data_IF_785638156045
#
_entry.id   IF_785638156045
#
_cell.length_a   1.000
_cell.length_b   1.000
_cell.length_c   1.000
_cell.angle_alpha   90.00
_cell.angle_beta   90.00
_cell.angle_gamma   90.00
#
_symmetry.space_group_name_H-M   'P 1'
#
loop_
_entity.id
_entity.type
_entity.pdbx_description
1 polymer ?
#
# COMPACT_ATOMS: atom_id res chain seq x y z
N UNK A 1 42.92 84.50 2.39
CA UNK A 1 42.96 83.24 2.86
C UNK A 1 44.24 82.41 2.61
N UNK A 2 44.48 81.81 4.31
CA UNK A 2 45.84 81.08 4.20
C UNK A 2 45.87 80.26 5.25
N UNK A 3 45.66 79.07 4.81
CA UNK A 3 45.63 77.81 5.63
C UNK A 3 46.12 76.39 5.28
N UNK A 4 47.39 76.20 5.99
CA UNK A 4 48.20 75.71 6.32
C UNK A 4 48.05 73.82 6.15
N UNK A 5 48.99 73.42 4.82
CA UNK A 5 48.71 72.02 4.53
C UNK A 5 49.51 71.19 5.71
N UNK A 6 48.99 71.19 7.24
CA UNK A 6 49.56 70.28 7.83
C UNK A 6 48.37 69.20 8.64
N UNK A 7 46.74 69.88 8.26
CA UNK A 7 45.56 69.35 9.22
C UNK A 7 45.39 68.24 8.25
N UNK A 8 45.62 68.09 7.39
CA UNK A 8 44.62 67.22 6.16
C UNK A 8 45.83 65.86 6.41
N UNK A 9 46.86 65.53 6.98
CA UNK A 9 47.80 64.59 7.35
C UNK A 9 47.62 63.64 8.65
N UNK A 10 46.90 64.70 9.75
CA UNK A 10 46.29 64.21 10.90
C UNK A 10 45.41 63.40 10.84
N UNK A 11 44.33 63.98 10.00
CA UNK A 11 43.34 63.26 9.64
C UNK A 11 42.91 62.17 9.19
N UNK A 12 44.13 62.24 7.72
CA UNK A 12 44.28 61.06 7.36
C UNK A 12 44.91 60.37 8.13
N UNK A 13 45.80 60.06 9.07
CA UNK A 13 46.53 59.30 10.25
C UNK A 13 45.61 58.98 11.04
N UNK A 14 44.61 59.37 11.20
CA UNK A 14 43.62 59.30 12.46
C UNK A 14 42.52 58.57 11.78
N UNK A 15 42.31 58.28 10.61
CA UNK A 15 41.05 57.83 9.64
C UNK A 15 41.89 56.44 9.65
N UNK A 16 43.27 56.43 9.73
CA UNK A 16 43.81 54.93 9.12
C UNK A 16 44.56 54.46 10.43
N UNK A 17 44.04 54.55 11.46
CA UNK A 17 44.19 54.22 12.75
C UNK A 17 42.77 53.46 13.46
N UNK A 18 41.79 54.31 12.62
CA UNK A 18 40.42 54.04 12.86
C UNK A 18 39.90 52.74 11.94
N UNK A 19 40.31 52.89 10.74
CA UNK A 19 40.61 51.70 10.00
C UNK A 19 40.89 50.88 10.20
N UNK A 20 42.47 50.81 10.86
CA UNK A 20 43.36 49.77 11.38
C UNK A 20 42.45 49.19 12.79
N UNK A 21 41.68 49.63 13.55
CA UNK A 21 40.96 49.35 14.26
C UNK A 21 39.57 48.71 14.00
N UNK A 22 39.19 49.02 12.97
CA UNK A 22 37.93 48.26 12.05
C UNK A 22 38.72 46.85 11.65
N UNK A 23 39.62 47.02 11.26
CA UNK A 23 40.31 45.70 11.18
C UNK A 23 41.53 44.78 12.22
N UNK A 24 40.51 45.29 13.26
CA UNK A 24 40.78 44.29 14.72
C UNK A 24 39.75 43.16 14.03
N UNK A 25 39.83 41.87 13.62
CA UNK A 25 38.73 40.48 14.28
C UNK A 25 39.56 40.51 15.71
N UNK A 26 39.06 40.91 16.57
CA UNK A 26 38.44 40.57 18.25
C UNK A 26 37.86 39.79 17.94
N UNK A 27 38.28 38.18 17.80
CA UNK A 27 36.97 37.39 17.77
C UNK A 27 38.10 35.98 16.86
N UNK A 28 38.74 35.18 17.10
CA UNK A 28 38.81 34.09 17.19
C UNK A 28 38.39 32.97 15.67
N UNK A 29 38.31 34.04 14.62
CA UNK A 29 37.96 33.42 13.54
C UNK A 29 38.39 32.48 12.31
N UNK A 30 39.06 31.27 12.83
CA UNK A 30 39.86 30.32 12.41
C UNK A 30 39.01 30.15 11.33
N UNK A 31 40.00 30.87 9.72
CA UNK A 31 39.40 30.36 9.00
C UNK A 31 39.88 28.76 8.56
N UNK A 32 38.70 28.04 7.81
CA UNK A 32 38.71 26.74 7.97
C UNK A 32 39.86 26.08 7.14
N UNK A 33 41.01 25.86 7.37
CA UNK A 33 41.63 25.31 6.27
C UNK A 33 41.22 24.78 5.18
N UNK A 34 41.51 24.48 4.01
CA UNK A 34 40.61 23.53 2.92
C UNK A 34 40.84 22.47 3.31
N UNK A 35 41.50 21.60 3.94
CA UNK A 35 40.97 20.11 4.68
C UNK A 35 39.58 20.45 5.89
N UNK A 36 39.79 21.38 6.30
CA UNK A 36 38.56 21.77 7.37
C UNK A 36 37.69 22.06 6.58
N UNK A 37 37.12 22.77 5.54
CA UNK A 37 36.33 23.18 4.82
C UNK A 37 35.48 22.29 4.26
N UNK A 38 36.54 20.64 3.56
CA UNK A 38 36.46 19.69 2.56
C UNK A 38 36.04 18.58 3.82
N UNK A 39 35.91 18.71 5.08
CA UNK A 39 35.61 18.21 6.36
C UNK A 39 34.35 18.41 6.48
N UNK A 40 33.84 19.81 6.66
CA UNK A 40 32.51 20.31 7.02
C UNK A 40 31.68 19.98 6.12
N UNK A 41 32.07 20.31 4.97
CA UNK A 41 31.06 20.00 3.46
C UNK A 41 30.85 18.39 3.50
N UNK A 42 32.02 17.61 3.40
CA UNK A 42 31.84 16.16 4.00
C UNK A 42 31.01 15.65 4.83
N UNK A 43 31.26 16.07 6.48
CA UNK A 43 30.30 15.80 7.49
C UNK A 43 28.81 16.42 7.11
N UNK A 44 28.76 17.57 6.49
CA UNK A 44 27.37 17.86 6.08
C UNK A 44 26.45 16.77 4.98
N UNK A 45 26.99 16.17 4.11
CA UNK A 45 26.60 15.33 3.29
C UNK A 45 26.42 14.19 3.70
N UNK A 46 27.42 13.43 4.72
CA UNK A 46 27.30 11.98 5.37
C UNK A 46 25.86 12.42 5.98
N UNK A 47 25.91 13.45 7.27
CA UNK A 47 24.94 13.99 7.85
C UNK A 47 23.47 13.58 7.22
N UNK A 48 23.49 14.86 6.10
CA UNK A 48 22.98 14.98 5.11
C UNK A 48 21.90 13.60 4.48
N UNK A 49 22.82 13.11 3.53
CA UNK A 49 22.61 11.99 3.11
C UNK A 49 22.39 10.56 4.59
N UNK A 50 22.97 10.67 4.92
CA UNK A 50 22.62 9.68 6.27
C UNK A 50 20.97 9.78 6.71
N UNK A 51 20.98 10.81 7.25
CA UNK A 51 19.07 11.32 7.61
C UNK A 51 18.55 11.25 6.60
N UNK A 52 18.32 11.64 5.32
CA UNK A 52 17.52 11.02 4.39
C UNK A 52 17.58 9.30 4.00
N UNK A 53 18.55 8.94 4.03
CA UNK A 53 19.14 7.08 3.81
C UNK A 53 17.98 6.76 5.11
N UNK A 54 17.93 7.12 6.21
CA UNK A 54 17.17 6.38 7.62
C UNK A 54 15.95 6.83 7.14
N UNK A 55 15.50 8.03 6.99
CA UNK A 55 13.41 8.55 6.56
C UNK A 55 13.29 7.76 5.30
N UNK A 56 14.22 7.74 4.40
CA UNK A 56 13.09 6.75 3.42
C UNK A 56 13.20 5.00 3.78
N UNK A 57 14.38 4.40 4.37
CA UNK A 57 14.31 3.27 4.73
C UNK A 57 13.75 3.18 6.02
N UNK A 58 13.26 3.48 6.27
CA UNK A 58 11.54 3.14 7.30
C UNK A 58 10.57 2.87 6.52
N UNK A 59 9.98 2.28 7.26
CA UNK A 59 8.34 2.18 6.60
C UNK A 59 7.54 1.53 7.65
N UNK A 60 6.28 1.67 7.82
CA UNK A 60 5.35 1.19 8.97
C UNK A 60 4.44 0.71 8.40
N UNK A 61 3.92 -0.57 9.43
CA UNK A 61 2.37 -1.33 9.01
C UNK A 61 1.74 -0.69 9.69
N UNK A 62 0.43 -0.78 9.76
CA UNK A 62 -0.86 0.04 10.26
C UNK A 62 -1.03 -1.58 10.64
N UNK A 63 -1.85 -1.81 11.96
CA UNK A 63 -2.65 -2.64 12.77
C UNK A 63 -3.98 -3.26 11.51
N UNK A 64 -3.66 -4.71 11.35
CA UNK A 64 -4.53 -5.43 10.60
C UNK A 64 -3.86 -4.94 9.13
N UNK A 65 -2.96 -4.76 8.66
CA UNK A 65 -1.85 -4.96 7.38
C UNK A 65 -0.81 -5.81 7.46
N UNK A 66 -0.63 -6.35 6.90
CA UNK A 66 0.88 -7.24 6.04
C UNK A 66 1.45 -6.62 5.29
N UNK A 67 2.90 -6.66 5.38
CA UNK A 67 3.50 -6.22 4.07
C UNK A 67 4.33 -7.75 3.93
N UNK A 68 4.43 -7.12 2.29
CA UNK A 68 5.69 -8.53 1.57
C UNK A 68 6.40 -7.04 0.53
N UNK A 69 7.95 -7.34 0.92
CA UNK A 69 8.84 -6.73 0.07
C UNK A 69 9.20 -7.38 -1.53
N UNK A 70 8.89 -6.13 -2.14
CA UNK A 70 9.44 -6.75 -3.40
C UNK A 70 11.13 -5.94 -3.72
N UNK A 71 12.05 -6.60 -3.67
CA UNK A 71 13.31 -7.00 -4.09
C UNK A 71 13.87 -6.45 -5.72
N UNK A 72 14.52 -5.80 -6.17
CA UNK A 72 14.33 -5.52 -7.65
C UNK A 72 15.71 -6.35 -8.45
N UNK A 73 16.61 -7.69 -7.30
CA UNK A 73 17.46 -7.83 -7.33
C UNK A 73 16.63 -9.43 -7.64
N UNK A 74 15.99 -9.80 -6.36
CA UNK A 74 15.66 -11.32 -6.07
C UNK A 74 14.00 -11.31 -6.76
N UNK A 75 13.37 -10.20 -6.82
CA UNK A 75 11.88 -10.32 -6.59
C UNK A 75 11.01 -10.64 -5.36
N UNK A 76 9.91 -10.91 -5.36
CA UNK A 76 9.12 -11.04 -4.32
C UNK A 76 9.83 -12.05 -3.34
N UNK A 77 10.31 -10.99 -1.76
CA UNK A 77 10.36 -12.21 -0.84
C UNK A 77 9.52 -13.05 0.25
N UNK A 78 9.61 -13.85 0.25
CA UNK A 78 8.88 -14.95 0.90
C UNK A 78 8.46 -14.35 2.30
N UNK A 79 9.17 -13.50 2.94
CA UNK A 79 9.50 -12.85 4.26
C UNK A 79 7.88 -12.06 4.63
N UNK A 80 6.88 -12.21 5.25
CA UNK A 80 6.43 -11.15 5.58
C UNK A 80 5.98 -10.73 6.84
N UNK A 81 6.13 -9.26 6.73
CA UNK A 81 6.24 -8.27 7.68
C UNK A 81 4.43 -8.01 8.62
N UNK A 82 4.84 -8.17 9.69
CA UNK A 82 3.83 -7.97 10.77
C UNK A 82 3.87 -6.85 10.74
N UNK A 83 2.56 -6.02 11.62
CA UNK A 83 2.40 -4.50 12.21
C UNK A 83 3.76 -4.17 12.97
N UNK A 84 3.82 -2.80 12.60
CA UNK A 84 5.33 -1.87 13.26
C UNK A 84 5.81 -1.52 12.07
N UNK A 85 7.21 -0.39 12.76
CA UNK A 85 8.11 -0.04 11.99
C UNK A 85 9.53 -1.24 11.00
N UNK A 86 9.62 -1.04 10.13
CA UNK A 86 11.08 -1.87 9.55
C UNK A 86 11.20 -1.12 8.78
N UNK A 87 12.47 -1.69 8.61
CA UNK A 87 14.05 -1.13 7.71
C UNK A 87 13.57 -1.86 6.23
N UNK A 88 14.21 -1.13 4.92
CA UNK A 88 14.00 -1.67 3.65
C UNK A 88 15.03 -0.75 2.68
N UNK A 89 15.80 -1.16 1.76
CA UNK A 89 16.52 -0.69 1.14
C UNK A 89 16.05 -0.10 -0.17
N UNK A 90 15.87 1.73 0.13
CA UNK A 90 14.25 2.12 -0.60
C UNK A 90 14.93 2.73 -1.85
N UNK A 91 16.15 2.23 -2.67
CA UNK A 91 16.31 1.97 -4.01
C UNK A 91 16.19 0.42 -4.59
N UNK A 92 16.57 -1.07 -3.56
CA UNK A 92 16.32 -1.77 -4.39
C UNK A 92 15.09 -2.82 -4.05
N UNK A 93 14.17 -2.00 -2.74
CA UNK A 93 13.31 -2.75 -1.74
C UNK A 93 11.61 -2.05 -1.69
N UNK A 94 10.93 -2.63 -2.11
CA UNK A 94 9.02 -1.84 -2.29
C UNK A 94 8.70 -2.50 -1.75
N UNK A 95 8.05 -2.03 -0.27
CA UNK A 95 7.02 -2.48 0.34
C UNK A 95 5.68 -2.51 -0.20
N UNK A 96 4.68 -3.12 -0.24
CA UNK A 96 3.71 -3.83 -0.48
C UNK A 96 2.64 -4.03 0.20
N UNK A 97 2.20 -3.41 0.79
CA UNK A 97 1.08 -3.10 1.89
C UNK A 97 -0.50 -3.49 1.50
N UNK A 98 -0.98 -5.21 2.13
CA UNK A 98 -1.71 -5.66 2.15
C UNK A 98 -2.32 -5.35 3.14
N UNK A 99 -4.32 -5.19 2.94
CA UNK A 99 -5.14 -5.28 4.13
C UNK A 99 -5.57 -6.64 4.12
N UNK A 100 -5.49 -7.26 5.36
CA UNK A 100 -6.02 -8.77 5.99
C UNK A 100 -7.35 -8.76 6.49
N UNK A 101 -7.99 -7.89 6.29
CA UNK A 101 -9.20 -7.42 6.73
C UNK A 101 -10.30 -8.18 6.06
N UNK A 102 -11.23 -8.83 6.89
CA UNK A 102 -12.36 -8.97 5.92
C UNK A 102 -13.31 -8.02 5.02
N UNK A 103 -13.13 -8.18 3.73
CA UNK A 103 -13.58 -7.12 2.95
C UNK A 103 -14.90 -7.62 2.34
N UNK A 104 -16.15 -7.19 2.79
CA UNK A 104 -17.13 -7.60 2.17
C UNK A 104 -17.54 -6.89 0.12
N UNK A 105 -17.92 -8.16 -0.45
CA UNK A 105 -18.11 -7.99 -1.59
C UNK A 105 -19.42 -8.32 -2.09
N UNK A 106 -20.29 -8.33 -2.85
CA UNK A 106 -21.32 -8.79 -3.68
C UNK A 106 -21.48 -9.17 -5.26
N UNK A 107 -21.61 -10.00 -5.16
CA UNK A 107 -21.43 -10.47 -6.51
C UNK A 107 -22.94 -11.36 -7.34
N UNK A 108 -23.53 -10.69 -8.01
CA UNK A 108 -24.69 -10.56 -9.01
C UNK A 108 -24.46 -11.93 -10.05
N UNK A 109 -25.21 -12.98 -10.12
CA UNK A 109 -25.10 -13.55 -11.16
C UNK A 109 -26.72 -14.31 -11.89
N UNK A 110 -26.53 -13.93 -13.33
CA UNK A 110 -28.01 -14.44 -13.82
C UNK A 110 -27.58 -16.03 -14.18
N UNK A 111 -28.43 -16.80 -13.54
CA UNK A 111 -27.97 -18.33 -13.81
C UNK A 111 -29.57 -19.62 -13.76
N UNK A 112 -29.47 -20.14 -14.39
CA UNK A 112 -30.25 -21.18 -15.06
C UNK A 112 -30.72 -22.00 -13.63
N UNK A 113 -31.81 -22.53 -13.30
CA UNK A 113 -32.34 -23.37 -12.76
C UNK A 113 -32.44 -24.93 -13.40
N UNK A 114 -32.79 -25.94 -12.83
CA UNK A 114 -32.71 -27.09 -13.07
C UNK A 114 -34.60 -27.42 -13.92
N UNK A 115 -35.03 -26.34 -13.64
CA UNK A 115 -36.28 -26.38 -14.36
C UNK A 115 -36.28 -25.34 -15.32
N UNK A 116 -35.05 -24.92 -15.66
CA UNK A 116 -34.84 -23.58 -16.66
C UNK A 116 -35.32 -22.59 -16.56
N UNK A 117 -35.68 -22.02 -15.31
CA UNK A 117 -35.88 -21.35 -15.23
C UNK A 117 -34.94 -19.74 -14.82
N UNK A 118 -34.53 -18.37 -15.51
CA UNK A 118 -33.73 -18.07 -14.74
C UNK A 118 -33.93 -17.16 -14.12
N UNK A 119 -32.81 -17.14 -12.96
CA UNK A 119 -32.72 -16.30 -11.64
C UNK A 119 -31.83 -15.47 -11.58
N UNK A 120 -32.27 -14.36 -11.29
CA UNK A 120 -30.69 -13.47 -11.18
C UNK A 120 -30.52 -13.75 -9.23
N UNK A 121 -29.10 -14.25 -9.00
CA UNK A 121 -28.92 -14.59 -7.46
C UNK A 121 -27.77 -13.40 -7.21
N UNK A 122 -28.03 -12.64 -6.05
CA UNK A 122 -26.83 -11.67 -5.43
C UNK A 122 -26.30 -12.82 -4.11
N UNK A 123 -25.13 -12.91 -4.38
CA UNK A 123 -24.14 -13.57 -3.33
C UNK A 123 -23.40 -12.56 -2.79
N UNK A 124 -23.50 -12.19 -1.37
CA UNK A 124 -22.66 -11.11 -0.44
C UNK A 124 -21.30 -12.74 0.38
N UNK A 125 -20.29 -12.04 -0.34
CA UNK A 125 -19.17 -12.51 0.81
C UNK A 125 -18.45 -11.70 1.22
N UNK A 126 -17.62 -12.58 2.10
CA UNK A 126 -16.68 -11.98 3.46
C UNK A 126 -15.16 -12.27 3.30
N UNK A 127 -14.52 -12.03 2.78
CA UNK A 127 -13.10 -12.46 2.12
C UNK A 127 -11.84 -11.71 2.36
N UNK A 128 -11.05 -12.68 3.37
CA UNK A 128 -9.42 -11.99 3.39
C UNK A 128 -8.77 -13.13 2.77
N UNK A 129 -7.02 -12.32 2.58
CA UNK A 129 -6.79 -13.29 2.00
C UNK A 129 -5.60 -13.95 3.03
N UNK A 130 -5.10 -15.18 2.74
CA UNK A 130 -4.20 -15.96 3.48
C UNK A 130 -2.92 -15.43 3.92
N UNK A 131 -3.04 -14.70 5.27
CA UNK A 131 -1.80 -13.89 5.60
C UNK A 131 0.09 -14.93 5.12
N UNK A 132 -0.12 -16.30 5.04
CA UNK A 132 1.13 -16.96 4.99
C UNK A 132 1.29 -17.22 3.49
N UNK A 133 0.55 -17.49 2.98
CA UNK A 133 0.55 -16.81 0.94
C UNK A 133 0.80 -15.37 0.67
N UNK A 134 0.87 -14.78 1.02
CA UNK A 134 0.64 -13.26 0.82
C UNK A 134 1.94 -13.11 -0.82
N UNK A 135 2.93 -13.76 -0.44
CA UNK A 135 3.77 -13.79 -1.29
C UNK A 135 3.58 -14.34 -2.23
N UNK A 136 2.81 -15.77 -2.58
CA UNK A 136 2.59 -16.47 -3.87
C UNK A 136 1.23 -15.50 -4.44
N UNK A 137 0.03 -15.08 -3.69
CA UNK A 137 -1.16 -14.20 -3.96
C UNK A 137 -0.63 -13.30 -4.95
N UNK A 138 0.58 -12.38 -4.37
CA UNK A 138 1.17 -11.38 -5.14
C UNK A 138 1.58 -11.82 -6.23
N UNK A 139 2.32 -12.74 -6.77
CA UNK A 139 2.71 -12.80 -7.37
C UNK A 139 1.73 -14.07 -8.99
N UNK A 140 0.50 -14.23 -8.27
CA UNK A 140 -0.01 -15.51 -8.70
C UNK A 140 -1.42 -14.08 -9.05
N UNK A 141 -2.05 -13.28 -8.75
CA UNK A 141 -3.32 -12.88 -8.97
C UNK A 141 -2.70 -11.24 -8.86
N UNK A 142 -1.75 -11.12 -7.83
CA UNK A 142 -1.56 -9.54 -7.88
C UNK A 142 -2.23 -8.82 -6.31
N UNK A 143 -2.13 -7.34 -6.35
CA UNK A 143 -3.00 -6.50 -5.28
C UNK A 143 -4.61 -6.78 -5.09
N UNK A 144 -4.90 -6.72 -6.43
CA UNK A 144 -6.61 -6.84 -6.72
C UNK A 144 -6.97 -7.82 -6.50
N UNK A 145 -6.54 -9.13 -5.85
CA UNK A 145 -6.57 -10.40 -6.13
C UNK A 145 -8.25 -10.90 -5.46
N UNK A 146 -9.04 -10.03 -5.12
CA UNK A 146 -10.39 -10.30 -4.27
C UNK A 146 -11.17 -9.90 -5.99
N UNK A 147 -11.08 -8.54 -6.83
CA UNK A 147 -11.60 -8.28 -8.07
C UNK A 147 -11.70 -9.07 -9.18
N UNK A 148 -10.23 -9.67 -9.48
CA UNK A 148 -9.80 -10.60 -10.17
C UNK A 148 -10.03 -11.73 -10.32
N UNK A 149 -11.02 -12.85 -9.13
CA UNK A 149 -10.98 -13.91 -9.16
C UNK A 149 -12.32 -14.15 -8.18
N UNK A 150 -12.66 -13.55 -7.41
CA UNK A 150 -13.93 -13.98 -6.74
C UNK A 150 -15.09 -13.57 -7.41
N UNK A 151 -15.52 -12.89 -8.39
CA UNK A 151 -16.13 -13.08 -9.18
C UNK A 151 -16.31 -14.12 -9.98
N UNK A 152 -15.35 -14.49 -10.62
CA UNK A 152 -15.26 -15.80 -11.46
C UNK A 152 -15.59 -17.24 -11.03
N UNK A 153 -15.06 -16.89 -9.50
CA UNK A 153 -15.56 -18.14 -8.77
C UNK A 153 -16.52 -18.35 -8.27
N UNK A 154 -17.28 -17.64 -8.01
CA UNK A 154 -18.63 -17.06 -7.28
C UNK A 154 -19.73 -17.40 -8.39
N UNK A 155 -19.33 -17.35 -9.93
CA UNK A 155 -20.13 -17.33 -10.95
C UNK A 155 -20.20 -18.71 -11.06
N UNK A 156 -19.51 -19.30 -11.33
CA UNK A 156 -19.72 -20.56 -11.78
C UNK A 156 -19.34 -21.58 -10.82
N UNK A 157 -19.47 -21.36 -9.21
CA UNK A 157 -20.07 -22.18 -8.25
C UNK A 157 -21.54 -21.92 -8.11
N UNK A 158 -21.96 -20.67 -8.38
CA UNK A 158 -23.69 -20.39 -8.23
C UNK A 158 -24.67 -21.13 -9.17
N UNK A 159 -23.76 -21.31 -10.70
CA UNK A 159 -24.28 -22.49 -11.97
C UNK A 159 -24.35 -23.80 -11.34
N UNK A 160 -23.17 -24.20 -10.86
CA UNK A 160 -23.08 -25.68 -10.45
C UNK A 160 -24.19 -25.74 -9.34
N UNK A 161 -23.83 -25.27 -8.74
CA UNK A 161 -25.04 -25.52 -7.23
C UNK A 161 -26.91 -25.12 -7.90
N UNK A 162 -26.86 -23.77 -8.32
CA UNK A 162 -28.18 -23.52 -8.94
C UNK A 162 -28.82 -24.68 -9.73
N UNK A 163 -27.77 -24.83 -10.80
CA UNK A 163 -28.43 -26.05 -11.87
C UNK A 163 -29.09 -27.20 -11.29
N UNK A 164 -28.51 -27.39 -9.81
CA UNK A 164 -29.23 -28.30 -9.13
C UNK A 164 -30.62 -28.52 -8.70
N UNK A 165 -31.00 -27.45 -8.67
CA UNK A 165 -32.34 -27.23 -8.07
C UNK A 165 -33.29 -26.77 -8.76
N UNK A 166 -34.44 -26.70 -8.28
CA UNK A 166 -35.85 -25.92 -8.67
C UNK A 166 -35.70 -24.77 -8.35
N UNK A 167 -36.69 -23.94 -8.86
CA UNK A 167 -36.87 -22.78 -8.69
C UNK A 167 -37.58 -22.55 -7.08
N UNK A 168 -38.42 -23.21 -6.95
CA UNK A 168 -39.30 -23.73 -5.67
C UNK A 168 -38.80 -23.89 -4.51
N UNK A 169 -37.76 -24.88 -5.05
CA UNK A 169 -36.68 -25.17 -3.76
C UNK A 169 -35.19 -24.74 -3.57
N UNK A 170 -35.50 -23.38 -4.09
CA UNK A 170 -34.34 -21.80 -4.21
C UNK A 170 -34.69 -21.43 -2.93
N UNK A 171 -36.42 -21.09 -2.24
CA UNK A 171 -37.09 -20.55 -1.36
C UNK A 171 -36.92 -20.87 -0.30
N UNK A 172 -37.77 -22.83 -0.89
CA UNK A 172 -38.18 -23.14 0.37
C UNK A 172 -37.15 -24.33 1.46
N UNK A 173 -35.99 -24.12 0.47
CA UNK A 173 -34.83 -24.91 1.08
C UNK A 173 -33.27 -23.90 1.26
N UNK A 174 -33.81 -22.56 1.05
CA UNK A 174 -32.64 -21.62 0.79
C UNK A 174 -31.72 -21.68 2.04
N UNK A 175 -31.63 -22.59 3.41
CA UNK A 175 -30.50 -22.80 4.22
C UNK A 175 -29.84 -23.87 3.89
N UNK A 176 -30.01 -24.83 3.15
CA UNK A 176 -29.59 -26.13 2.78
C UNK A 176 -29.21 -25.59 1.33
N UNK A 177 -29.10 -24.75 0.23
CA UNK A 177 -28.75 -24.10 -0.99
C UNK A 177 -27.49 -23.35 -0.59
N UNK A 178 -27.78 -22.46 0.68
CA UNK A 178 -26.88 -21.19 1.23
C UNK A 178 -25.86 -22.11 1.47
N UNK A 179 -25.74 -23.36 2.52
CA UNK A 179 -24.82 -24.25 2.77
C UNK A 179 -24.08 -25.05 2.20
N UNK A 180 -24.66 -25.59 1.05
CA UNK A 180 -24.22 -26.43 -0.23
C UNK A 180 -23.24 -25.08 -0.81
N UNK A 181 -23.91 -24.18 -1.83
CA UNK A 181 -22.61 -22.75 -2.17
C UNK A 181 -21.60 -22.44 -1.13
N UNK A 182 -21.94 -22.39 0.48
CA UNK A 182 -20.55 -21.63 1.03
C UNK A 182 -19.20 -22.98 1.43
N UNK A 183 -19.37 -24.55 1.05
CA UNK A 183 -18.71 -25.33 1.22
C UNK A 183 -17.94 -25.12 -0.31
N UNK A 184 -18.97 -25.37 -1.21
CA UNK A 184 -18.46 -25.40 -2.35
C UNK A 184 -17.60 -24.10 -3.09
N UNK A 185 -17.47 -23.22 -2.51
CA UNK A 185 -16.87 -21.72 -2.66
C UNK A 185 -15.48 -21.63 -1.45
N UNK A 186 -15.63 -22.10 -0.10
CA UNK A 186 -14.45 -22.88 0.44
C UNK A 186 -13.49 -23.18 -0.13
N UNK A 187 -14.12 -24.54 -0.53
CA UNK A 187 -13.26 -25.35 -1.64
C UNK A 187 -12.42 -24.34 -3.09
N UNK A 188 -13.37 -23.94 -3.29
CA UNK A 188 -12.99 -23.21 -4.46
C UNK A 188 -11.83 -21.69 -4.26
N UNK A 189 -12.25 -21.31 -3.19
CA UNK A 189 -10.85 -20.53 -2.77
C UNK A 189 -10.05 -20.32 -2.12
N UNK A 190 -9.92 -21.61 -1.41
CA UNK A 190 -8.67 -22.30 -0.51
C UNK A 190 -7.42 -22.56 -1.85
N UNK A 191 -7.93 -22.65 -2.74
CA UNK A 191 -7.16 -22.87 -3.90
C UNK A 191 -6.24 -21.64 -4.87
N UNK A 192 -7.11 -20.75 -4.22
CA UNK A 192 -6.11 -19.39 -4.67
C UNK A 192 -5.35 -18.75 -3.37
N UNK A 193 -5.76 -19.43 -2.43
CA UNK A 193 -5.26 -18.61 -0.69
C UNK A 193 -5.65 -17.78 -0.43
N UNK A 194 -7.53 -18.04 -0.88
CA UNK A 194 -8.16 -17.02 -0.34
C UNK A 194 -8.95 -17.74 0.88
N UNK A 195 -9.74 -16.81 1.66
CA UNK A 195 -10.26 -17.28 2.89
C UNK A 195 -11.69 -16.81 3.33
N UNK A 196 -12.85 -17.48 3.19
CA UNK A 196 -13.94 -16.92 3.19
C UNK A 196 -14.52 -17.26 4.71
N UNK A 197 -14.87 -15.77 5.67
CA UNK A 197 -15.32 -15.86 6.85
C UNK A 197 -16.31 -16.27 6.90
N UNK A 198 -17.56 -15.53 5.64
CA UNK A 198 -18.70 -15.52 5.46
C UNK A 198 -19.17 -15.53 4.23
N UNK A 199 -20.98 -16.54 4.05
CA UNK A 199 -21.04 -16.30 2.91
C UNK A 199 -22.83 -16.33 2.82
N UNK A 200 -23.46 -14.88 2.51
CA UNK A 200 -24.75 -15.15 2.15
C UNK A 200 -25.70 -14.80 0.92
N UNK A 201 -26.23 -15.27 0.27
CA UNK A 201 -27.68 -15.10 -0.15
C UNK A 201 -28.28 -13.97 -0.08
N UNK A 202 -28.41 -12.80 -0.55
CA UNK A 202 -28.69 -11.74 -0.07
C UNK A 202 -30.34 -11.25 -0.69
N UNK A 203 -30.23 -11.89 -2.18
CA UNK A 203 -31.72 -11.29 -2.88
C UNK A 203 -31.37 -12.02 -3.92
N UNK A 204 -32.86 -12.82 -4.61
CA UNK A 204 -33.36 -13.85 -5.65
C UNK A 204 -34.39 -13.28 -6.27
N UNK A 205 -33.66 -12.67 -7.38
CA UNK A 205 -35.13 -12.12 -8.29
C UNK A 205 -35.61 -13.30 -9.52
N UNK A 206 -36.59 -13.76 -9.66
CA UNK A 206 -36.92 -14.27 -11.22
C UNK A 206 -36.81 -12.90 -12.57
N UNK A 207 -36.26 -13.46 -13.30
CA UNK A 207 -36.20 -12.62 -14.50
C UNK A 207 -37.80 -12.50 -14.67
N UNK A 208 -38.36 -11.31 -14.86
CA UNK A 208 -40.00 -11.24 -15.39
C UNK A 208 -39.63 -11.22 -16.74
N UNK A 209 -40.14 -12.20 -17.01
CA UNK A 209 -41.17 -13.18 -18.56
C UNK A 209 -41.28 -11.41 -19.16
N UNK A 210 -40.74 -11.28 -20.04
CA UNK A 210 -40.52 -10.07 -21.04
C UNK A 210 -42.52 -10.66 -21.56
N UNK A 211 -43.47 -8.98 -20.89
CA UNK A 211 -44.64 -8.82 -21.72
C UNK A 211 -44.18 -8.62 -23.11
N UNK A 212 -44.42 -9.60 -24.16
CA UNK A 212 -44.33 -9.69 -25.18
C UNK A 212 -45.32 -8.67 -26.10
N UNK A 213 -44.78 -7.61 -27.35
CA UNK A 213 -45.91 -6.90 -27.41
C UNK A 213 -46.71 -7.03 -28.81
#
# INVERSE_FOLDING_TARGET
>A
MNRSPGEFQRYAKAFQKQLSKVQQPGGKGRVPSPKGAFAGLGGLLLLGGGALFVNNALFNVDGGHRAIVYSRIHGVSSKIFNEGTHFIFPWLDTPIIYDVRAKPRNVASLTGTKDLQMVNITCRVLSRPDVAQLPIIYRTLGQDYDERVLPSIVNEVLKSVVAQFNASQLITQREKVSRLIRENLVRRATRFNILLDDVSITYMTFSPESPMP
#
